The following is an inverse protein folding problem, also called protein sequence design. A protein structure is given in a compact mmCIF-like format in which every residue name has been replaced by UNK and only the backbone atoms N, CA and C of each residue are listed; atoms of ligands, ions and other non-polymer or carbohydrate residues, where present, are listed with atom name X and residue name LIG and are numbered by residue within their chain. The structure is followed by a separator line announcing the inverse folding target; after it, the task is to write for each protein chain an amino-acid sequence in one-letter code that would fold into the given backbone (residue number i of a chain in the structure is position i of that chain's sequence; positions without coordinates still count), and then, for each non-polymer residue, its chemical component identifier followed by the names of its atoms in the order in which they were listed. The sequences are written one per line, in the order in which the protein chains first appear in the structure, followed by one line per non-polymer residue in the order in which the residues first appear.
data_IF_935031880848
#
_entry.id   IF_935031880848
#
_cell.length_a   1.000
_cell.length_b   1.000
_cell.length_c   1.000
_cell.angle_alpha   90.00
_cell.angle_beta   90.00
_cell.angle_gamma   90.00
#
_symmetry.space_group_name_H-M   'P 1'
#
loop_
_entity.id
_entity.type
_entity.pdbx_description
1 polymer ?
#
# COMPACT_ATOMS: atom_id res chain seq x y z
N UNK A 1 -5.36 -58.34 16.99
CA UNK A 1 -4.31 -57.95 15.93
C UNK A 1 -4.83 -57.28 15.02
N UNK A 2 -4.55 -56.77 14.00
CA UNK A 2 -4.63 -55.37 13.04
C UNK A 2 -5.53 -55.76 11.80
N UNK A 3 -6.18 -54.92 11.49
CA UNK A 3 -7.04 -55.21 9.93
C UNK A 3 -6.14 -54.32 9.22
N UNK A 4 -5.88 -55.10 8.01
CA UNK A 4 -4.86 -54.20 6.54
C UNK A 4 -5.79 -53.91 5.80
N UNK A 5 -5.87 -52.77 5.47
CA UNK A 5 -6.62 -51.81 4.48
C UNK A 5 -5.21 -51.19 3.42
N UNK A 6 -4.83 -51.99 2.11
CA UNK A 6 -4.12 -51.58 1.21
C UNK A 6 -4.92 -52.15 -0.24
N UNK A 7 -5.11 -51.96 -1.24
CA UNK A 7 -4.13 -50.49 -1.84
C UNK A 7 -5.28 -50.43 -3.53
N UNK A 8 -5.23 -49.18 -4.02
CA UNK A 8 -4.67 -48.10 -4.49
C UNK A 8 -5.28 -47.30 -5.51
N UNK A 9 -4.84 -45.84 -5.58
CA UNK A 9 -4.81 -44.88 -6.74
C UNK A 9 -4.68 -43.27 -6.77
N UNK A 10 -3.25 -43.06 -7.05
CA UNK A 10 -2.54 -42.07 -6.74
C UNK A 10 -2.12 -41.29 -7.76
N UNK A 11 -2.89 -40.38 -8.27
CA UNK A 11 -2.37 -39.56 -9.39
C UNK A 11 -3.15 -37.42 -9.11
N UNK A 12 -2.73 -36.49 -8.93
CA UNK A 12 -1.31 -36.27 -9.63
C UNK A 12 -1.27 -34.78 -9.17
N UNK A 13 -0.73 -34.41 -7.50
CA UNK A 13 -0.62 -32.83 -7.38
C UNK A 13 0.60 -32.46 -7.30
N UNK A 14 1.35 -31.87 -8.62
CA UNK A 14 2.61 -31.34 -8.41
C UNK A 14 2.86 -30.48 -6.86
N UNK A 15 3.62 -31.17 -6.07
CA UNK A 15 3.99 -30.11 -5.22
C UNK A 15 5.66 -29.10 -5.57
N UNK A 16 5.77 -27.98 -5.82
CA UNK A 16 6.57 -26.97 -5.76
C UNK A 16 7.58 -26.81 -4.82
N UNK A 17 8.71 -27.07 -4.44
CA UNK A 17 9.83 -27.53 -3.05
C UNK A 17 9.95 -25.70 -3.30
N UNK A 18 10.31 -25.63 -2.17
CA UNK A 18 11.08 -26.15 -0.97
C UNK A 18 12.38 -25.33 -1.14
N UNK A 19 12.78 -24.01 -0.54
CA UNK A 19 14.23 -23.62 -0.47
C UNK A 19 14.18 -22.35 0.61
N UNK A 20 14.84 -22.38 1.51
CA UNK A 20 15.59 -21.61 2.15
C UNK A 20 15.33 -21.56 3.70
N UNK A 21 15.53 -22.03 4.51
CA UNK A 21 15.58 -22.30 5.96
C UNK A 21 15.56 -21.47 6.81
N UNK A 22 13.97 -20.91 7.81
CA UNK A 22 13.91 -19.94 8.34
C UNK A 22 14.58 -20.44 9.83
N UNK A 23 15.80 -20.09 10.43
CA UNK A 23 16.34 -20.41 11.75
C UNK A 23 15.24 -19.03 12.49
N UNK A 24 14.48 -19.61 13.67
CA UNK A 24 13.24 -19.25 14.62
C UNK A 24 14.24 -18.38 15.49
N UNK A 25 13.99 -16.66 15.37
CA UNK A 25 14.42 -15.63 15.99
C UNK A 25 13.08 -15.37 16.70
N UNK A 26 12.76 -15.64 18.17
CA UNK A 26 11.77 -15.26 18.64
C UNK A 26 11.65 -13.16 19.01
N UNK A 27 10.68 -12.90 18.66
CA UNK A 27 10.51 -11.26 19.56
C UNK A 27 10.47 -11.38 20.98
N UNK A 28 11.61 -10.87 20.98
CA UNK A 28 11.59 -10.42 22.49
C UNK A 28 10.98 -8.27 22.79
N UNK A 29 10.54 -8.56 24.49
CA UNK A 29 9.62 -7.43 24.47
C UNK A 29 10.13 -6.65 24.71
N UNK A 30 11.04 -5.81 24.05
CA UNK A 30 11.71 -4.71 24.22
C UNK A 30 11.46 -3.48 24.17
N UNK A 31 11.00 -2.45 25.41
CA UNK A 31 10.68 -0.90 25.33
C UNK A 31 11.92 -0.59 24.90
N UNK A 32 11.70 0.23 23.96
CA UNK A 32 12.91 1.04 23.61
C UNK A 32 13.32 2.02 22.29
N UNK A 33 13.02 2.86 22.14
CA UNK A 33 13.28 3.70 20.56
C UNK A 33 15.01 3.76 20.45
N UNK A 34 15.12 2.95 19.94
CA UNK A 34 16.71 3.65 19.03
C UNK A 34 18.09 2.74 19.64
N UNK A 35 18.94 2.88 19.04
CA UNK A 35 20.46 2.40 19.60
C UNK A 35 20.27 1.33 21.09
N UNK A 36 20.20 -0.43 20.01
CA UNK A 36 20.52 -1.34 21.13
C UNK A 36 20.04 -2.63 20.39
N UNK A 37 21.15 -3.42 19.81
CA UNK A 37 20.89 -4.67 20.07
C UNK A 37 19.95 -5.74 18.90
N UNK A 38 18.81 -5.51 19.11
CA UNK A 38 17.72 -5.91 19.02
C UNK A 38 17.32 -5.11 17.20
N UNK A 39 17.18 -6.11 16.10
CA UNK A 39 16.87 -5.47 15.01
C UNK A 39 15.01 -5.31 15.32
N UNK A 40 15.24 -3.52 15.50
CA UNK A 40 13.58 -2.76 15.30
C UNK A 40 13.31 -3.16 13.82
N UNK A 41 12.39 -4.02 13.41
CA UNK A 41 12.06 -4.48 11.94
C UNK A 41 11.15 -3.21 11.43
N UNK A 42 11.63 -2.86 11.00
CA UNK A 42 10.91 -1.76 10.51
C UNK A 42 10.27 -2.19 9.26
N UNK A 43 9.13 -2.67 8.84
CA UNK A 43 8.57 -3.13 8.20
C UNK A 43 8.26 -2.20 6.99
N UNK A 44 7.93 -2.92 5.30
CA UNK A 44 8.16 -1.68 4.84
C UNK A 44 5.80 -1.36 4.30
N UNK A 45 5.44 -1.85 5.53
CA UNK A 45 3.74 -1.49 5.62
C UNK A 45 4.00 -0.44 6.89
N UNK A 46 4.99 -0.34 7.48
CA UNK A 46 5.23 1.11 8.74
C UNK A 46 5.71 0.39 9.68
N UNK A 47 5.65 0.92 11.50
CA UNK A 47 6.15 0.37 12.22
C UNK A 47 5.42 0.80 13.34
N UNK A 48 4.62 0.46 14.55
CA UNK A 48 3.93 0.83 15.64
C UNK A 48 4.19 2.25 16.04
N UNK A 49 3.37 2.74 16.76
CA UNK A 49 3.65 3.54 17.27
C UNK A 49 4.46 3.42 18.85
N UNK A 50 5.06 3.87 19.22
CA UNK A 50 5.52 3.62 20.64
C UNK A 50 4.96 5.00 21.32
N UNK A 51 4.48 4.37 22.73
CA UNK A 51 3.70 5.43 23.66
C UNK A 51 4.66 6.50 23.43
N UNK A 52 4.35 7.77 23.45
CA UNK A 52 5.14 9.10 23.76
C UNK A 52 6.29 9.26 22.09
N UNK A 53 6.19 8.62 21.17
CA UNK A 53 6.42 8.90 20.18
C UNK A 53 5.76 9.57 19.04
N UNK A 54 5.38 10.55 18.83
CA UNK A 54 4.58 11.42 17.15
C UNK A 54 5.88 10.89 16.35
N UNK A 55 5.46 9.72 16.34
CA UNK A 55 5.69 8.99 14.63
C UNK A 55 5.10 10.25 13.27
N UNK A 56 5.00 11.13 12.64
CA UNK A 56 4.74 11.84 11.45
C UNK A 56 4.82 10.65 10.46
N UNK A 57 3.35 10.37 9.67
CA UNK A 57 3.23 9.54 8.28
C UNK A 57 2.26 8.87 8.19
N UNK A 58 1.53 8.43 7.74
CA UNK A 58 0.53 7.45 7.20
C UNK A 58 0.22 6.78 7.91
N UNK A 59 -1.21 6.93 8.96
CA UNK A 59 -1.50 5.83 10.17
C UNK A 59 -2.54 4.96 8.71
N UNK A 60 -1.99 3.54 8.68
CA UNK A 60 -2.15 2.61 7.75
C UNK A 60 -2.95 1.64 9.29
N UNK A 61 -4.42 1.32 9.02
CA UNK A 61 -5.26 0.21 9.28
C UNK A 61 -5.72 -0.71 8.74
N UNK A 62 -5.37 -1.93 8.85
CA UNK A 62 -5.20 -3.16 7.73
C UNK A 62 -6.72 -3.85 8.10
N UNK A 63 -7.24 -3.82 6.79
CA UNK A 63 -8.38 -4.91 7.01
C UNK A 63 -8.43 -6.18 7.13
N UNK A 64 -9.39 -7.27 7.61
CA UNK A 64 -9.88 -8.48 6.75
C UNK A 64 -10.95 -8.59 6.04
N UNK A 65 -11.12 -8.58 5.16
CA UNK A 65 -12.45 -9.01 4.68
C UNK A 65 -13.37 -10.20 4.49
N UNK A 66 -12.37 -11.16 4.59
CA UNK A 66 -12.90 -12.24 5.03
C UNK A 66 -13.80 -12.74 5.91
N UNK A 67 -13.52 -12.19 6.87
CA UNK A 67 -14.55 -11.95 8.37
C UNK A 67 -15.26 -10.76 8.62
N UNK A 68 -16.40 -11.07 9.29
CA UNK A 68 -16.82 -9.93 10.38
C UNK A 68 -16.07 -9.08 11.59
N UNK A 69 -16.47 -7.97 12.09
CA UNK A 69 -15.37 -7.57 13.81
C UNK A 69 -15.80 -8.50 14.41
N UNK A 70 -16.82 -9.48 14.43
CA UNK A 70 -17.34 -10.84 15.30
C UNK A 70 -16.47 -11.95 15.19
N UNK A 71 -15.83 -11.58 14.34
CA UNK A 71 -14.91 -12.81 13.90
C UNK A 71 -15.52 -14.00 12.95
N UNK A 72 -16.54 -14.15 12.50
CA UNK A 72 -17.73 -14.95 11.86
C UNK A 72 -17.10 -14.57 10.04
N UNK A 73 -17.02 -15.85 9.94
CA UNK A 73 -16.88 -15.93 7.71
C UNK A 73 -17.61 -14.96 7.14
N UNK A 74 -17.51 -14.13 6.04
CA UNK A 74 -17.89 -13.54 4.76
C UNK A 74 -17.94 -14.17 4.12
N UNK A 75 -18.66 -13.70 2.99
CA UNK A 75 -18.67 -13.90 1.28
C UNK A 75 -17.53 -14.30 0.93
N UNK A 76 -16.51 -13.20 1.62
CA UNK A 76 -15.56 -13.03 0.83
C UNK A 76 -14.43 -14.13 1.62
N UNK A 77 -14.62 -15.30 2.67
CA UNK A 77 -13.48 -16.24 2.83
C UNK A 77 -13.71 -17.37 1.92
N UNK A 78 -14.67 -17.54 0.74
CA UNK A 78 -14.35 -18.82 0.18
C UNK A 78 -13.05 -18.76 -1.02
N UNK A 79 -12.36 -19.93 -1.25
CA UNK A 79 -11.18 -19.39 -2.10
C UNK A 79 -11.63 -19.61 -3.45
N UNK A 80 -12.87 -19.84 -4.04
CA UNK A 80 -13.42 -19.79 -5.29
C UNK A 80 -14.46 -19.01 -5.89
N UNK A 81 -14.86 -18.12 -4.98
CA UNK A 81 -16.38 -17.35 -5.01
C UNK A 81 -16.04 -16.18 -4.40
N UNK A 82 -15.18 -16.06 -3.30
CA UNK A 82 -14.68 -14.64 -2.72
C UNK A 82 -14.11 -13.24 -3.14
N UNK A 83 -13.95 -13.84 -4.34
CA UNK A 83 -13.19 -12.45 -5.15
C UNK A 83 -14.51 -11.36 -5.62
N UNK A 84 -15.39 -11.76 -6.29
CA UNK A 84 -16.37 -10.73 -6.85
C UNK A 84 -16.93 -10.10 -5.28
N UNK A 85 -17.22 -10.82 -4.58
CA UNK A 85 -18.19 -10.00 -3.28
C UNK A 85 -16.57 -8.87 -2.55
N UNK A 86 -15.64 -9.39 -2.64
CA UNK A 86 -13.95 -8.65 -2.30
C UNK A 86 -14.04 -6.91 -2.93
N UNK A 87 -14.09 -7.68 -4.39
CA UNK A 87 -14.12 -6.27 -5.34
C UNK A 87 -15.25 -5.40 -5.51
N UNK A 88 -16.64 -6.12 -4.80
CA UNK A 88 -17.91 -5.24 -4.50
C UNK A 88 -17.58 -4.80 -3.02
N UNK A 89 -17.12 -4.87 -2.15
CA UNK A 89 -16.49 -4.50 -0.88
C UNK A 89 -16.33 -3.13 -0.75
N UNK A 90 -14.99 -3.63 -1.53
CA UNK A 90 -13.69 -2.31 -2.06
C UNK A 90 -14.41 -1.14 -2.54
N UNK A 91 -15.66 -1.64 -3.60
CA UNK A 91 -16.25 -0.83 -4.47
C UNK A 91 -17.30 0.21 -3.67
N UNK A 92 -18.03 -0.42 -2.84
CA UNK A 92 -19.04 0.31 -1.71
C UNK A 92 -18.13 0.83 -0.96
N UNK A 93 -16.99 0.78 -0.54
CA UNK A 93 -16.12 1.76 0.42
C UNK A 93 -16.06 3.23 -0.39
N UNK A 94 -15.26 3.00 -1.69
CA UNK A 94 -14.80 3.88 -2.02
C UNK A 94 -15.86 4.94 -2.78
N UNK A 95 -16.74 3.81 -3.43
CA UNK A 95 -18.23 5.20 -4.06
C UNK A 95 -19.06 5.85 -2.20
N UNK A 96 -18.75 5.06 -1.39
CA UNK A 96 -19.27 5.48 -0.12
C UNK A 96 -18.67 6.87 0.57
N UNK A 97 -17.77 7.47 -0.52
CA UNK A 97 -16.63 8.64 -0.38
C UNK A 97 -15.85 8.15 0.72
N UNK A 98 -15.32 6.77 0.43
CA UNK A 98 -14.40 6.19 1.32
C UNK A 98 -14.82 6.41 3.15
N UNK A 99 -16.01 6.13 3.47
CA UNK A 99 -16.19 5.90 4.66
C UNK A 99 -16.09 5.13 5.55
N UNK A 100 -15.19 5.29 6.83
CA UNK A 100 -14.75 4.28 7.84
C UNK A 100 -15.64 3.37 8.09
N UNK A 101 -17.24 3.85 8.18
CA UNK A 101 -18.70 2.06 8.34
C UNK A 101 -18.67 1.52 7.65
N UNK A 102 -17.63 1.33 6.35
CA UNK A 102 -17.91 0.66 5.39
C UNK A 102 -17.22 -0.53 5.43
N UNK A 103 -15.87 -0.57 6.26
CA UNK A 103 -14.81 -1.30 6.93
C UNK A 103 -14.91 -1.51 8.14
N UNK A 104 -15.26 -0.77 8.86
CA UNK A 104 -15.65 -1.13 10.33
C UNK A 104 -16.25 -2.39 10.93
N UNK A 105 -17.39 -2.86 9.71
CA UNK A 105 -17.79 -4.27 9.80
C UNK A 105 -16.84 -5.18 9.58
N UNK A 106 -15.92 -5.16 9.24
CA UNK A 106 -14.64 -6.15 9.06
C UNK A 106 -13.76 -6.24 10.26
N UNK A 107 -13.52 -7.70 10.18
CA UNK A 107 -11.94 -7.25 11.27
C UNK A 107 -11.06 -6.39 10.59
N UNK A 108 -10.42 -5.72 11.97
CA UNK A 108 -9.42 -4.91 11.67
C UNK A 108 -8.40 -5.16 12.91
N UNK A 109 -7.09 -5.03 12.30
CA UNK A 109 -6.17 -4.57 13.20
C UNK A 109 -6.12 -4.22 14.68
N UNK A 110 -5.34 -4.79 15.67
CA UNK A 110 -5.65 -3.97 16.61
C UNK A 110 -5.04 -2.79 16.89
N UNK A 111 -4.02 -2.86 16.61
CA UNK A 111 -2.50 -1.45 15.97
C UNK A 111 -2.81 -1.09 14.64
N UNK A 112 -2.58 -0.14 14.67
CA UNK A 112 -2.13 0.62 13.34
C UNK A 112 -0.82 1.06 13.46
N UNK A 113 -0.31 1.16 11.90
CA UNK A 113 1.16 1.08 11.68
C UNK A 113 0.99 2.54 11.18
N UNK A 114 2.21 3.10 11.59
CA UNK A 114 2.88 4.16 10.71
C UNK A 114 3.80 4.38 10.23
N UNK A 115 3.48 4.56 8.68
CA UNK A 115 4.50 4.56 7.79
C UNK A 115 4.96 6.01 7.38
N UNK A 116 6.53 6.20 6.75
CA UNK A 116 6.56 7.61 6.33
C UNK A 116 6.70 7.24 4.72
N UNK A 117 6.89 6.27 3.94
CA UNK A 117 6.48 5.87 2.23
C UNK A 117 5.77 4.94 2.29
N UNK A 118 5.45 4.71 1.03
CA UNK A 118 4.86 3.46 0.15
C UNK A 118 5.21 2.84 -0.82
N UNK A 119 6.36 2.27 -0.40
CA UNK A 119 6.79 1.33 -1.57
C UNK A 119 7.52 0.17 -0.77
N UNK A 120 6.54 -0.73 -1.10
CA UNK A 120 6.86 -2.25 -0.58
C UNK A 120 6.89 -3.19 -1.76
N UNK A 121 8.66 -3.44 -1.90
CA UNK A 121 8.97 -4.53 -2.71
C UNK A 121 8.62 -5.66 -2.69
N UNK A 122 8.27 -6.62 -3.59
CA UNK A 122 8.00 -7.83 -4.00
C UNK A 122 8.22 -8.69 -2.72
N UNK A 123 7.15 -9.25 -2.51
CA UNK A 123 7.23 -10.42 -0.99
C UNK A 123 6.14 -11.15 -1.00
N UNK A 124 6.16 -11.92 -0.28
CA UNK A 124 4.95 -12.62 0.31
C UNK A 124 3.67 -11.70 0.92
N UNK A 125 2.80 -12.43 0.50
CA UNK A 125 1.55 -11.77 1.41
C UNK A 125 1.31 -11.81 2.56
N UNK A 126 1.85 -12.90 3.08
CA UNK A 126 1.80 -13.44 4.38
C UNK A 126 2.70 -11.45 5.90
N UNK A 127 3.48 -10.76 4.71
CA UNK A 127 4.35 -9.86 5.37
C UNK A 127 3.01 -8.90 5.62
N UNK A 128 2.16 -8.72 5.36
CA UNK A 128 1.04 -7.74 5.54
C UNK A 128 0.57 -8.29 7.18
N UNK A 129 0.02 -9.85 7.20
CA UNK A 129 -0.60 -9.67 8.15
C UNK A 129 0.58 -10.01 9.64
N UNK A 130 2.04 -10.15 8.96
CA UNK A 130 3.04 -10.08 9.96
C UNK A 130 3.48 -9.14 10.59
N UNK A 131 3.41 -7.68 9.85
CA UNK A 131 3.47 -6.66 10.01
C UNK A 131 2.41 -5.63 11.12
N UNK A 132 1.10 -6.52 10.79
CA UNK A 132 0.45 -5.99 11.31
C UNK A 132 0.32 -6.73 13.03
N UNK A 133 1.16 -7.85 13.13
CA UNK A 133 0.76 -8.83 13.98
C UNK A 133 -0.38 -9.37 14.52
N UNK A 134 -1.03 -10.49 13.09
CA UNK A 134 -1.96 -10.74 12.81
C UNK A 134 -2.07 -11.66 12.02
N UNK A 135 -1.12 -12.24 12.23
CA UNK A 135 -0.73 -13.86 10.95
C UNK A 135 -1.35 -15.15 11.42
N UNK A 136 -1.77 -15.19 12.61
CA UNK A 136 -2.33 -16.07 13.20
C UNK A 136 -3.96 -15.98 13.37
N UNK A 137 -4.50 -14.50 12.58
CA UNK A 137 -5.87 -14.23 12.90
C UNK A 137 -6.24 -14.37 11.92
N UNK A 138 -5.76 -14.04 10.61
CA UNK A 138 -6.03 -14.27 9.26
C UNK A 138 -5.08 -14.92 8.07
N UNK A 139 -5.49 -15.24 7.15
CA UNK A 139 -5.07 -15.51 5.79
C UNK A 139 -4.40 -14.64 5.05
N UNK A 140 -3.62 -14.04 4.52
CA UNK A 140 -2.74 -13.58 3.35
C UNK A 140 -3.57 -13.66 1.84
N UNK A 141 -4.68 -13.23 1.91
CA UNK A 141 -5.42 -13.09 0.86
C UNK A 141 -6.65 -12.03 1.45
N UNK A 142 -7.26 -11.09 0.50
CA UNK A 142 -8.21 -10.64 0.02
C UNK A 142 -8.54 -9.52 1.28
N UNK A 143 -7.37 -8.93 1.54
CA UNK A 143 -7.16 -8.02 2.52
C UNK A 143 -7.26 -6.27 2.13
N UNK A 144 -7.86 -5.52 3.01
CA UNK A 144 -6.82 -4.04 2.17
C UNK A 144 -6.48 -3.08 3.45
N UNK A 145 -5.18 -2.37 3.09
CA UNK A 145 -5.04 -1.58 4.03
C UNK A 145 -5.20 -0.09 3.30
N UNK A 146 -6.16 0.89 4.36
CA UNK A 146 -6.37 2.06 4.36
C UNK A 146 -5.33 3.41 5.26
N UNK A 147 -4.57 4.02 4.70
CA UNK A 147 -3.84 4.46 5.58
C UNK A 147 -4.17 5.96 5.20
N UNK A 148 -4.09 6.92 6.11
CA UNK A 148 -4.89 8.26 6.50
C UNK A 148 -3.53 9.46 7.08
N UNK A 149 -3.45 10.11 6.31
CA UNK A 149 -3.15 11.52 6.93
C UNK A 149 -3.34 12.61 6.70
N UNK A 150 -2.71 14.10 7.02
CA UNK A 150 -2.91 14.98 6.48
C UNK A 150 -1.57 15.76 6.21
N UNK A 151 -1.13 16.00 5.01
CA UNK A 151 0.25 16.42 4.94
C UNK A 151 0.58 18.16 4.67
N UNK A 152 1.42 18.62 4.98
CA UNK A 152 1.73 19.81 4.34
C UNK A 152 2.48 20.08 3.38
N UNK A 153 1.68 20.29 2.12
CA UNK A 153 3.06 20.95 0.75
C UNK A 153 3.99 21.50 0.73
N UNK A 154 5.10 20.59 0.15
CA UNK A 154 6.30 21.15 0.39
C UNK A 154 6.81 22.27 -0.36
N UNK A 155 6.27 22.21 -2.17
CA UNK A 155 6.68 23.31 -2.66
C UNK A 155 5.51 23.51 -3.64
N UNK A 156 5.14 24.68 -4.19
CA UNK A 156 4.38 25.20 -5.15
C UNK A 156 4.70 25.09 -6.30
N UNK A 157 5.76 23.75 -6.88
CA UNK A 157 5.85 23.42 -8.41
C UNK A 157 4.72 22.63 -8.62
N UNK A 158 4.19 21.97 -9.47
CA UNK A 158 3.17 20.78 -10.27
C UNK A 158 4.13 19.77 -9.76
N UNK A 159 3.24 18.69 -9.06
CA UNK A 159 3.45 17.19 -9.50
C UNK A 159 2.70 16.23 -9.50
N UNK A 160 2.99 14.84 -9.64
CA UNK A 160 1.45 13.92 -10.08
C UNK A 160 2.33 12.98 -9.17
N UNK A 161 1.22 11.95 -8.74
CA UNK A 161 1.62 10.59 -7.97
C UNK A 161 1.72 10.06 -9.41
N UNK A 162 2.41 8.67 -8.75
CA UNK A 162 2.80 7.92 -10.18
C UNK A 162 2.97 6.16 -9.50
N UNK A 163 2.23 6.04 -9.39
CA UNK A 163 2.48 4.40 -8.88
C UNK A 163 1.25 3.67 -9.60
N UNK A 164 1.79 1.93 -9.11
CA UNK A 164 0.85 0.73 -9.04
C UNK A 164 0.74 -0.19 -7.99
N UNK A 165 -0.16 -1.24 -8.18
CA UNK A 165 -0.60 -2.18 -7.08
C UNK A 165 0.06 -3.39 -7.01
N UNK A 166 0.21 -4.52 -6.51
CA UNK A 166 -0.12 -6.02 -7.10
C UNK A 166 -0.88 -6.33 -5.93
N UNK A 167 -2.19 -6.41 -5.55
CA UNK A 167 -3.12 -5.90 -6.53
C UNK A 167 -3.91 -4.55 -7.10
N UNK A 168 -3.97 -3.64 -6.51
CA UNK A 168 -4.23 -2.37 -6.69
C UNK A 168 -3.74 -1.48 -5.49
N UNK A 169 -3.50 -0.19 -5.99
CA UNK A 169 -2.63 1.47 -5.09
C UNK A 169 -3.94 2.08 -5.91
N UNK A 170 -4.75 2.96 -4.66
CA UNK A 170 -5.58 3.86 -4.77
C UNK A 170 -5.17 5.00 -4.23
N UNK A 171 -4.95 6.11 -4.42
CA UNK A 171 -4.52 7.78 -3.93
C UNK A 171 -5.89 8.55 -4.14
N UNK A 172 -6.39 9.26 -3.10
CA UNK A 172 -7.12 10.14 -3.07
C UNK A 172 -6.38 11.55 -2.14
N UNK A 173 -5.85 12.39 -2.91
CA UNK A 173 -5.80 13.85 -2.77
C UNK A 173 -6.62 14.97 -2.58
N UNK A 174 -7.10 15.08 -1.06
CA UNK A 174 -7.65 16.48 -1.30
C UNK A 174 -8.92 16.11 -1.49
N UNK A 175 -9.53 14.78 -1.12
CA UNK A 175 -10.63 14.07 -1.10
C UNK A 175 -10.57 13.48 -2.79
N UNK A 176 -9.97 14.00 -3.93
CA UNK A 176 -10.36 13.75 -5.26
C UNK A 176 -9.10 12.16 -5.68
N UNK A 177 -9.46 11.36 -6.70
CA UNK A 177 -8.88 10.39 -6.86
C UNK A 177 -7.84 11.04 -8.23
N UNK A 178 -6.54 10.47 -7.19
CA UNK A 178 -5.39 11.44 -7.56
C UNK A 178 -4.46 10.53 -8.33
N UNK A 179 -4.65 9.02 -8.10
CA UNK A 179 -4.06 7.75 -8.78
C UNK A 179 -4.68 6.74 -8.67
N UNK A 180 -4.98 5.53 -9.80
CA UNK A 180 -5.57 4.13 -9.13
C UNK A 180 -4.98 3.19 -10.54
N UNK A 181 -3.98 2.65 -9.98
CA UNK A 181 -3.56 1.86 -11.16
C UNK A 181 -3.17 0.25 -10.17
N UNK A 182 -3.35 -0.97 -10.91
CA UNK A 182 -3.26 -2.42 -10.15
C UNK A 182 -3.33 -3.28 -11.60
N UNK A 183 -3.15 -4.55 -10.93
CA UNK A 183 -3.82 -5.81 -11.91
C UNK A 183 -5.63 -5.19 -11.79
N UNK A 184 -6.06 -4.75 -10.68
CA UNK A 184 -7.15 -3.85 -10.28
C UNK A 184 -7.51 -2.60 -10.94
N UNK A 185 -8.63 -2.01 -10.80
CA UNK A 185 -8.64 -0.46 -10.56
C UNK A 185 -10.07 -0.45 -11.02
N UNK A 186 -10.27 0.73 -10.07
CA UNK A 186 -11.90 0.83 -9.85
C UNK A 186 -12.85 2.48 -9.97
N UNK A 187 -11.85 3.12 -10.56
CA UNK A 187 -12.72 4.70 -11.15
C UNK A 187 -12.07 5.15 -12.54
N UNK A 188 -10.20 4.97 -12.46
CA UNK A 188 -9.76 6.15 -13.55
C UNK A 188 -8.70 5.20 -14.23
N UNK A 189 -8.36 4.41 -13.15
CA UNK A 189 -7.02 3.87 -13.94
C UNK A 189 -7.00 2.55 -15.42
N UNK A 190 -8.79 2.14 -15.21
CA UNK A 190 -8.68 1.34 -17.10
C UNK A 190 -8.59 2.25 -17.78
N UNK A 191 -9.00 3.45 -18.16
CA UNK A 191 -9.38 4.24 -19.51
C UNK A 191 -8.55 5.68 -18.56
N UNK A 192 -7.43 5.66 -18.28
CA UNK A 192 -6.99 6.71 -17.66
C UNK A 192 -7.77 8.50 -17.61
N UNK A 193 -9.33 8.02 -17.14
CA UNK A 193 -9.98 9.26 -16.99
C UNK A 193 -10.26 9.55 -15.50
N UNK A 194 -9.53 10.76 -15.02
CA UNK A 194 -9.45 11.28 -13.62
C UNK A 194 -10.68 12.50 -13.65
N UNK A 195 -11.91 12.20 -13.44
CA UNK A 195 -12.71 12.79 -13.47
C UNK A 195 -12.88 14.11 -12.71
N UNK A 196 -12.03 14.13 -11.41
CA UNK A 196 -12.36 14.91 -10.42
C UNK A 196 -11.09 16.37 -10.91
N UNK A 197 -10.54 15.76 -12.23
CA UNK A 197 -9.31 16.83 -12.17
C UNK A 197 -10.05 17.24 -13.75
N UNK A 198 -10.67 16.84 -14.67
CA UNK A 198 -11.12 17.02 -15.53
C UNK A 198 -10.10 16.67 -16.70
N UNK A 199 -8.97 15.50 -16.37
CA UNK A 199 -7.73 14.87 -17.28
C UNK A 199 -7.80 13.91 -17.61
N UNK A 200 -7.14 13.57 -18.62
CA UNK A 200 -7.09 12.44 -19.26
C UNK A 200 -5.69 11.64 -19.40
N UNK A 201 -5.27 10.88 -18.23
CA UNK A 201 -3.49 10.60 -18.64
C UNK A 201 -3.75 9.05 -19.19
N UNK A 202 -2.57 9.03 -19.36
CA UNK A 202 -1.84 7.70 -20.65
C UNK A 202 -0.53 7.82 -20.42
N UNK A 203 0.50 8.52 -19.64
CA UNK A 203 1.74 8.30 -19.04
C UNK A 203 1.94 7.24 -18.03
N UNK A 204 3.17 6.46 -18.42
CA UNK A 204 3.21 5.10 -17.51
C UNK A 204 4.59 4.96 -17.51
N UNK A 205 5.57 4.71 -16.74
CA UNK A 205 6.67 4.31 -16.47
C UNK A 205 6.94 2.69 -16.40
N UNK A 206 8.11 2.23 -17.20
CA UNK A 206 7.94 0.81 -17.32
C UNK A 206 9.18 0.62 -15.73
N UNK A 207 8.41 -0.70 -15.68
CA UNK A 207 9.18 -1.88 -14.47
C UNK A 207 9.27 -2.99 -14.45
N UNK A 208 10.32 -3.87 -14.45
CA UNK A 208 10.56 -5.08 -14.58
C UNK A 208 9.65 -5.77 -13.10
N UNK A 209 8.31 -5.91 -13.31
CA UNK A 209 7.69 -6.79 -11.84
C UNK A 209 7.60 -8.27 -12.11
N UNK A 210 8.82 -9.18 -12.64
CA UNK A 210 8.69 -10.47 -12.60
C UNK A 210 8.60 -11.53 -11.81
N UNK A 211 8.08 -12.18 -11.32
CA UNK A 211 7.42 -12.81 -11.86
C UNK A 211 6.06 -12.56 -12.66
N UNK A 212 5.19 -11.67 -11.86
CA UNK A 212 4.14 -10.89 -11.98
C UNK A 212 4.26 -10.19 -13.68
N UNK A 213 2.88 -9.94 -14.38
CA UNK A 213 3.13 -9.35 -16.07
C UNK A 213 2.43 -7.84 -15.72
N UNK A 214 2.57 -6.89 -14.60
CA UNK A 214 2.26 -5.88 -14.31
C UNK A 214 3.68 -4.78 -14.55
N UNK A 215 3.87 -4.44 -15.96
CA UNK A 215 5.50 -4.04 -16.13
C UNK A 215 5.14 -2.41 -15.95
N UNK A 216 4.25 -1.73 -15.63
CA UNK A 216 4.10 -0.52 -15.66
C UNK A 216 3.85 0.06 -14.20
N UNK A 217 4.02 1.60 -13.87
CA UNK A 217 3.62 2.56 -12.92
C UNK A 217 3.10 3.66 -13.75
N UNK A 218 1.78 3.40 -13.55
CA UNK A 218 0.81 4.60 -14.15
C UNK A 218 1.06 6.04 -13.42
N UNK A 219 1.09 7.17 -13.98
CA UNK A 219 0.93 8.90 -13.42
C UNK A 219 -0.62 8.95 -13.46
N UNK A 220 -0.67 9.60 -12.36
CA UNK A 220 -2.03 10.44 -12.46
C UNK A 220 -1.85 11.75 -12.89
N UNK A 221 -3.19 12.58 -12.74
CA UNK A 221 -3.20 13.94 -12.99
C UNK A 221 -2.53 14.81 -12.41
N UNK A 222 -1.97 16.37 -13.42
CA UNK A 222 -1.03 17.01 -12.33
C UNK A 222 -1.93 17.65 -11.37
N UNK A 223 -1.29 17.89 -10.13
CA UNK A 223 -1.54 18.72 -9.24
C UNK A 223 -1.23 20.03 -8.78
N UNK A 224 -1.60 21.02 -8.74
CA UNK A 224 -1.01 22.40 -8.47
C UNK A 224 -1.55 22.87 -6.90
N UNK A 225 -0.73 22.59 -5.97
CA UNK A 225 -1.12 23.29 -4.77
C UNK A 225 0.58 24.36 -3.88
N UNK A 226 -0.10 24.74 -3.34
CA UNK A 226 0.73 26.33 -2.63
C UNK A 226 1.55 25.29 -1.50
N UNK A 227 2.77 25.57 -1.37
CA UNK A 227 3.44 25.53 -0.41
C UNK A 227 2.88 25.84 0.89
N UNK A 228 3.00 24.88 2.40
CA UNK A 228 2.40 25.27 2.99
C UNK A 228 0.57 24.86 2.90
N UNK A 229 0.21 24.38 2.09
CA UNK A 229 -1.45 24.28 2.18
C UNK A 229 -1.12 22.57 3.02
N UNK A 230 -2.42 22.77 4.17
CA UNK A 230 -2.65 21.49 4.74
C UNK A 230 -3.38 20.51 3.61
N UNK A 231 -3.20 19.16 3.49
CA UNK A 231 -4.11 18.19 2.22
C UNK A 231 -4.20 16.87 3.01
N UNK A 232 -5.71 16.73 3.35
CA UNK A 232 -5.66 15.05 3.68
C UNK A 232 -5.10 14.29 2.26
N UNK A 233 -4.79 13.54 2.35
CA UNK A 233 -3.96 12.06 1.71
C UNK A 233 -4.64 11.16 2.33
N UNK A 234 -5.66 9.94 1.33
CA UNK A 234 -5.66 8.72 1.65
C UNK A 234 -5.39 7.54 0.81
N UNK A 235 -4.93 6.85 1.05
CA UNK A 235 -4.22 5.43 0.29
C UNK A 235 -4.63 3.92 0.66
N UNK A 236 -5.44 3.87 -0.33
CA UNK A 236 -5.90 2.26 -0.29
C UNK A 236 -5.17 1.51 -1.27
N UNK A 237 -4.52 0.36 -0.30
CA UNK A 237 -3.70 -0.77 -1.20
C UNK A 237 -4.94 -1.99 -0.50
N UNK A 238 -4.93 -3.03 -1.90
CA UNK A 238 -5.71 -4.18 -1.73
C UNK A 238 -4.91 -5.49 -1.94
N UNK A 239 -4.93 -6.72 -2.03
CA UNK A 239 -4.26 -7.67 -2.47
C UNK A 239 -5.71 -8.82 -2.43
N UNK A 240 -5.78 -9.90 -3.44
CA UNK A 240 -6.16 -11.31 -3.68
C UNK A 240 -5.62 -11.65 -5.06
N UNK A 241 -5.38 -12.99 -4.86
CA UNK A 241 -6.14 -13.70 -4.08
C UNK A 241 -5.18 -14.47 -3.17
N UNK A 242 -3.95 -14.01 -2.74
CA UNK A 242 -2.20 -14.37 -1.83
C UNK A 242 -1.97 -14.61 -2.85
N UNK A 243 -0.15 -14.70 -2.36
CA UNK A 243 1.15 -15.30 -3.23
C UNK A 243 2.07 -13.78 -3.20
N UNK A 244 2.31 -13.36 -4.32
CA UNK A 244 3.34 -12.38 -3.97
C UNK A 244 2.71 -11.20 -3.97
N UNK A 245 3.06 -9.97 -3.45
CA UNK A 245 2.36 -8.80 -3.22
C UNK A 245 3.56 -7.50 -3.15
N UNK A 246 3.36 -6.39 -4.23
CA UNK A 246 4.18 -4.98 -4.46
C UNK A 246 3.28 -3.84 -4.38
N UNK A 247 3.89 -3.01 -4.26
CA UNK A 247 3.05 -1.58 -3.97
C UNK A 247 3.85 -0.33 -3.92
N UNK A 248 3.69 0.33 -5.12
CA UNK A 248 4.75 1.52 -5.28
C UNK A 248 4.41 2.57 -5.44
N UNK A 249 4.38 3.24 -5.00
CA UNK A 249 4.01 4.93 -4.56
C UNK A 249 4.77 6.04 -4.86
N UNK A 250 4.99 6.75 -6.09
CA UNK A 250 6.14 7.71 -5.75
C UNK A 250 5.81 8.77 -6.40
N UNK A 251 6.36 10.02 -6.91
CA UNK A 251 5.77 11.12 -7.23
C UNK A 251 6.79 11.65 -8.37
N UNK A 252 5.82 12.26 -10.00
CA UNK A 252 6.56 13.29 -10.76
C UNK A 252 6.45 14.19 -10.55
N UNK A 253 7.75 15.29 -10.70
CA UNK A 253 7.86 16.80 -10.62
C UNK A 253 7.66 17.33 -11.83
N UNK A 254 6.74 18.53 -12.15
CA UNK A 254 7.21 19.28 -13.47
C UNK A 254 8.41 20.12 -13.06
N UNK A 255 8.80 20.52 -14.31
CA UNK A 255 10.28 20.97 -14.43
C UNK A 255 9.81 22.89 -14.25
N UNK A 256 8.87 22.74 -14.42
CA UNK A 256 8.89 24.60 -14.05
C UNK A 256 7.09 24.37 -13.93
N UNK A 257 6.37 25.32 -13.22
CA UNK A 257 5.23 25.72 -13.24
C UNK A 257 4.32 26.38 -14.22
N UNK A 258 4.94 26.46 -15.75
CA UNK A 258 4.33 26.53 -16.65
C UNK A 258 4.00 25.53 -17.80
N UNK A 259 2.69 25.49 -18.35
CA UNK A 259 2.29 24.31 -19.30
C UNK A 259 3.29 24.99 -20.65
N UNK A 260 3.30 23.91 -21.08
CA UNK A 260 4.13 23.74 -22.80
C UNK A 260 2.75 23.00 -23.38
N UNK A 261 2.18 23.62 -24.10
CA UNK A 261 1.19 23.35 -25.30
C UNK A 261 -0.12 22.70 -24.65
N UNK A 262 -0.21 23.29 -23.64
CA UNK A 262 -1.54 23.25 -22.48
C UNK A 262 -1.00 21.83 -21.34
N UNK A 263 0.24 21.18 -21.16
CA UNK A 263 0.63 20.02 -20.55
C UNK A 263 2.04 20.44 -19.87
N UNK A 264 1.80 19.64 -18.24
CA UNK A 264 3.12 20.22 -17.74
C UNK A 264 4.48 19.15 -18.34
N UNK A 265 5.06 19.88 -18.13
CA UNK A 265 6.42 18.61 -18.63
C UNK A 265 7.41 18.21 -16.92
N UNK A 266 6.98 16.62 -17.12
CA UNK A 266 8.04 16.26 -15.76
C UNK A 266 9.32 16.51 -16.30
N UNK A 267 10.39 16.34 -14.98
CA UNK A 267 11.34 16.14 -14.66
C UNK A 267 12.22 14.44 -14.98
N UNK A 268 11.15 13.05 -15.78
CA UNK A 268 10.88 12.40 -15.70
C UNK A 268 11.91 11.07 -15.31
N UNK A 269 12.55 11.44 -13.60
CA UNK A 269 12.86 10.84 -12.51
C UNK A 269 11.60 11.00 -11.85
N UNK A 270 11.72 9.86 -11.63
CA UNK A 270 10.40 9.91 -10.38
C UNK A 270 11.06 9.65 -9.06
N UNK A 271 10.46 10.42 -7.50
CA UNK A 271 10.75 10.33 -6.05
C UNK A 271 9.98 9.92 -5.36
N UNK A 272 10.45 9.17 -4.45
CA UNK A 272 9.67 8.43 -3.47
C UNK A 272 9.06 9.37 -3.07
N UNK A 273 7.38 8.92 -2.68
CA UNK A 273 6.22 9.63 -1.68
C UNK A 273 7.08 9.64 -0.40
N UNK A 274 7.36 10.50 0.65
CA UNK A 274 7.77 10.74 1.78
C UNK A 274 6.64 11.60 2.66
N UNK A 275 5.99 10.83 3.75
CA UNK A 275 5.73 11.93 4.90
C UNK A 275 6.33 12.36 5.74
N UNK A 276 7.75 11.66 6.11
CA UNK A 276 9.14 12.36 6.60
C UNK A 276 10.15 11.80 6.05
N UNK A 277 11.10 12.32 7.23
CA UNK A 277 12.48 12.35 6.58
C UNK A 277 13.32 11.51 7.31
N UNK A 278 12.97 10.31 8.06
CA UNK A 278 13.55 9.29 8.75
C UNK A 278 13.87 7.99 7.81
N UNK A 279 14.92 7.18 8.46
CA UNK A 279 15.92 6.52 7.59
C UNK A 279 14.78 5.21 6.71
N UNK A 280 15.18 5.47 5.62
CA UNK A 280 14.13 4.30 4.84
C UNK A 280 14.17 3.03 5.55
N UNK A 281 13.51 1.95 5.34
CA UNK A 281 13.68 0.83 5.25
C UNK A 281 14.79 -0.17 4.39
N UNK A 282 15.66 -0.80 5.08
CA UNK A 282 16.85 -1.02 4.57
C UNK A 282 16.40 -2.18 3.41
N UNK A 283 15.63 -2.79 3.37
CA UNK A 283 14.54 -3.64 2.47
C UNK A 283 14.19 -3.08 1.36
N UNK A 284 13.81 -1.45 0.96
CA UNK A 284 13.70 -0.94 -0.21
C UNK A 284 14.65 -0.74 -0.93
N UNK A 285 16.30 -0.98 -0.58
CA UNK A 285 17.31 -0.52 -1.51
C UNK A 285 17.63 -2.15 -1.97
N UNK A 286 16.31 -3.04 -1.93
CA UNK A 286 16.69 -4.35 -2.25
C UNK A 286 16.29 -4.24 -3.47
N UNK A 287 15.45 -3.65 -4.17
CA UNK A 287 14.66 -3.10 -5.08
C UNK A 287 15.52 -3.43 -6.69
N UNK A 288 15.27 -4.27 -7.13
CA UNK A 288 16.08 -4.26 -8.81
C UNK A 288 15.33 -4.30 -9.56
N UNK A 289 14.49 -3.37 -9.83
CA UNK A 289 13.35 -4.24 -10.88
C UNK A 289 13.19 -2.49 -12.20
N UNK A 290 14.55 -2.02 -12.12
CA UNK A 290 15.00 -0.88 -12.73
C UNK A 290 14.19 0.22 -13.11
N UNK A 291 13.66 0.76 -11.94
CA UNK A 291 13.16 2.09 -11.28
C UNK A 291 14.55 2.60 -10.76
N UNK A 292 14.59 3.79 -11.57
CA UNK A 292 15.42 5.40 -11.24
C UNK A 292 14.59 5.99 -10.13
N UNK A 293 14.79 5.84 -9.03
CA UNK A 293 13.60 6.67 -8.36
C UNK A 293 14.54 7.32 -7.57
N UNK A 294 14.82 9.02 -7.40
CA UNK A 294 15.34 9.57 -5.91
C UNK A 294 14.72 9.00 -4.49
N UNK A 295 15.23 8.13 -4.22
CA UNK A 295 14.41 8.16 -2.19
C UNK A 295 14.65 8.53 -1.48
N UNK A 296 15.63 10.04 -1.94
CA UNK A 296 15.25 11.13 -0.65
C UNK A 296 14.20 11.95 -0.75
N UNK A 297 14.26 12.17 -2.00
CA UNK A 297 12.97 13.13 -2.20
C UNK A 297 12.78 14.72 -1.43
N UNK A 298 14.28 15.09 -1.61
CA UNK A 298 14.55 16.15 -1.10
C UNK A 298 13.54 17.06 -1.50
N UNK A 299 13.51 18.36 -0.72
CA UNK A 299 12.33 19.19 -1.59
C UNK A 299 10.85 18.81 -1.15
N UNK A 300 10.95 17.86 -1.46
CA UNK A 300 9.61 17.35 -1.56
C UNK A 300 9.05 15.85 -0.31
N UNK A 301 9.27 15.99 0.92
CA UNK A 301 9.27 15.28 1.53
C UNK A 301 7.70 16.07 2.39
N UNK A 302 6.65 15.38 2.09
CA UNK A 302 5.03 15.83 2.47
C UNK A 302 4.67 15.67 4.30
N UNK A 303 5.51 16.69 4.67
CA UNK A 303 5.30 16.37 6.18
C UNK A 303 3.80 16.29 6.47
N UNK A 304 3.94 15.07 7.54
CA UNK A 304 2.47 15.35 8.71
C UNK A 304 2.26 16.41 9.63
N UNK A 305 0.95 16.92 9.52
CA UNK A 305 0.67 17.67 10.06
C UNK A 305 0.24 17.33 11.90
N UNK A 306 1.16 17.50 13.15
CA UNK A 306 0.51 17.09 14.39
C UNK A 306 -1.22 17.06 14.54
N UNK A 307 -2.09 17.58 13.97
CA UNK A 307 -3.30 17.94 13.77
C UNK A 307 -4.00 16.84 13.31
N UNK A 308 -3.25 16.22 12.21
CA UNK A 308 -3.92 15.22 11.50
C UNK A 308 -4.86 13.78 12.23
N UNK A 309 -4.53 13.92 13.51
CA UNK A 309 -4.46 12.03 13.80
C UNK A 309 -5.41 12.01 15.06
N UNK A 310 -5.83 13.27 15.73
CA UNK A 310 -6.40 13.60 16.74
C UNK A 310 -7.97 13.32 16.25
N UNK A 311 -8.46 13.68 14.83
CA UNK A 311 -9.47 13.80 14.42
C UNK A 311 -10.29 12.14 13.75
N UNK A 312 -9.04 11.36 13.62
CA UNK A 312 -9.43 10.19 12.80
C UNK A 312 -9.97 8.60 13.58
N UNK A 313 -10.38 9.10 14.73
CA UNK A 313 -11.57 7.87 15.52
C UNK A 313 -12.73 7.65 14.54
#
# INVERSE_FOLDING_TARGET
MANPLATAGAIGGGSSKGFGGSSGGGIGSGKGAGVGGGRNFVSLFGMKSGAGQTLGGLLGTLYDLKQTSGRQPTAMMDGKTGIPPYRAAVRDFLESGWSPGKLQKFFKSPDMLVSGQLFITGRSADDAPKAFEVEKLMKPSRWVVHYRCYVEVPNSLPFRFVGSGDDFLIVRWNRKIALDDGYETYFSGKDGNYKDFGEKVSKEFKVDRRPGGLHRLKAGPWIQATKGTKVPVEVLMGETPGGVFDCYLTIEVAKSATKVKGQYEGEGTLKLFRCNADPLPAEITKDTRGLKIDMQADGWIFKVTKDANTVLR
#
